data_IF_375259030222
#
_entry.id   IF_375259030222
#
_cell.length_a   1.000
_cell.length_b   1.000
_cell.length_c   1.000
_cell.angle_alpha   90.00
_cell.angle_beta   90.00
_cell.angle_gamma   90.00
#
_symmetry.space_group_name_H-M   'P 1'
#
loop_
_entity.id
_entity.type
_entity.pdbx_description
1 polymer ?
#
# COMPACT_ATOMS: atom_id res chain seq x y z
N UNK A 1 -32.50 17.22 -76.79
CA UNK A 1 -31.37 16.39 -76.16
C UNK A 1 -29.81 17.26 -76.82
N UNK A 2 -29.31 17.72 -75.93
CA UNK A 2 -28.48 17.28 -74.38
C UNK A 2 -28.27 18.12 -73.64
N UNK A 3 -28.51 18.24 -71.94
CA UNK A 3 -27.74 18.51 -71.31
C UNK A 3 -26.35 19.29 -71.28
N UNK A 4 -25.87 20.04 -70.62
CA UNK A 4 -25.73 19.65 -69.03
C UNK A 4 -26.47 21.27 -67.79
N UNK A 5 -26.70 20.65 -66.62
CA UNK A 5 -26.54 21.90 -65.49
C UNK A 5 -24.59 21.51 -64.99
N UNK A 6 -24.96 23.22 -64.14
CA UNK A 6 -23.58 22.69 -63.18
C UNK A 6 -23.84 24.10 -61.85
N UNK A 7 -24.22 23.26 -60.47
CA UNK A 7 -23.11 24.49 -59.47
C UNK A 7 -22.18 24.58 -59.11
N UNK A 8 -22.09 25.87 -58.28
CA UNK A 8 -21.40 25.69 -56.76
C UNK A 8 -20.96 27.16 -56.53
N UNK A 9 -21.52 27.72 -54.80
CA UNK A 9 -20.45 27.65 -54.04
C UNK A 9 -19.50 28.73 -54.20
N UNK A 10 -19.01 29.81 -53.41
CA UNK A 10 -19.33 29.43 -51.96
C UNK A 10 -18.23 31.07 -51.78
N UNK A 11 -18.94 31.90 -49.98
CA UNK A 11 -18.44 32.65 -49.55
C UNK A 11 -16.60 32.52 -49.17
N UNK A 12 -15.85 33.85 -48.34
CA UNK A 12 -15.85 34.55 -47.49
C UNK A 12 -15.65 35.51 -47.25
N UNK A 13 -15.12 36.63 -46.95
CA UNK A 13 -15.11 37.18 -45.49
C UNK A 13 -14.27 37.77 -44.78
N UNK A 14 -14.68 38.96 -43.52
CA UNK A 14 -13.38 40.13 -43.14
C UNK A 14 -12.94 41.16 -43.47
N UNK A 15 -13.40 42.42 -43.01
CA UNK A 15 -12.46 42.64 -42.50
C UNK A 15 -12.97 44.28 -41.54
N UNK A 16 -12.49 44.66 -40.46
CA UNK A 16 -13.31 45.80 -39.17
C UNK A 16 -11.85 46.83 -38.95
N UNK A 17 -12.92 48.11 -38.74
CA UNK A 17 -12.28 48.92 -37.94
C UNK A 17 -13.32 50.34 -37.38
N UNK A 18 -12.73 50.36 -36.52
CA UNK A 18 -13.66 51.50 -35.58
C UNK A 18 -12.66 52.77 -35.66
N UNK A 19 -12.94 54.17 -34.80
CA UNK A 19 -13.92 54.55 -33.91
C UNK A 19 -13.86 56.41 -33.66
N UNK A 20 -15.04 56.76 -33.12
CA UNK A 20 -14.96 58.77 -32.91
C UNK A 20 -15.93 59.43 -33.15
N UNK A 21 -16.85 60.19 -32.33
CA UNK A 21 -16.68 60.44 -31.02
C UNK A 21 -17.79 61.36 -30.53
N UNK A 22 -18.90 61.13 -29.40
CA UNK A 22 -19.14 61.95 -28.42
C UNK A 22 -20.60 63.36 -28.52
N UNK A 23 -21.38 62.91 -28.27
CA UNK A 23 -21.88 64.35 -27.40
C UNK A 23 -23.05 63.81 -26.70
N UNK A 24 -22.81 64.58 -25.40
CA UNK A 24 -23.39 64.31 -24.11
C UNK A 24 -24.99 64.78 -24.20
N UNK A 25 -25.91 64.07 -23.44
CA UNK A 25 -26.94 65.18 -23.08
C UNK A 25 -27.13 64.10 -21.49
N UNK A 26 -26.65 65.16 -20.57
CA UNK A 26 -26.19 64.75 -19.13
C UNK A 26 -27.98 64.41 -18.48
N UNK A 27 -28.03 63.17 -17.97
CA UNK A 27 -29.54 63.04 -17.09
C UNK A 27 -28.64 62.40 -15.95
N UNK A 28 -29.32 63.18 -14.95
CA UNK A 28 -29.05 63.16 -13.42
C UNK A 28 -29.91 61.23 -13.15
N UNK A 29 -28.69 60.64 -12.59
CA UNK A 29 -29.28 59.33 -11.68
C UNK A 29 -30.43 59.18 -11.02
N UNK A 30 -31.51 59.16 -11.75
CA UNK A 30 -32.71 58.95 -10.38
C UNK A 30 -31.89 58.17 -9.34
N UNK A 31 -32.21 57.84 -8.45
CA UNK A 31 -31.42 56.69 -7.31
C UNK A 31 -32.86 56.21 -7.06
N UNK A 32 -33.18 54.66 -8.23
CA UNK A 32 -33.86 53.90 -7.19
C UNK A 32 -33.93 53.00 -6.65
N UNK A 33 -34.78 53.36 -5.53
CA UNK A 33 -34.58 52.65 -4.28
C UNK A 33 -34.69 51.50 -4.46
N UNK A 34 -33.93 50.40 -3.70
CA UNK A 34 -33.90 48.79 -4.04
C UNK A 34 -35.75 48.22 -3.60
N UNK A 35 -36.58 48.20 -5.11
CA UNK A 35 -37.60 47.70 -4.95
C UNK A 35 -37.38 46.47 -4.17
N UNK A 36 -37.81 46.46 -2.87
CA UNK A 36 -37.89 44.89 -2.44
C UNK A 36 -39.09 44.04 -2.95
N UNK A 37 -37.88 43.24 -4.22
CA UNK A 37 -38.78 42.71 -5.12
C UNK A 37 -39.28 41.01 -4.20
N UNK A 38 -40.86 40.73 -3.96
CA UNK A 38 -41.43 39.32 -3.40
C UNK A 38 -40.82 38.55 -4.44
N UNK A 39 -39.89 37.35 -3.76
CA UNK A 39 -39.41 36.44 -4.63
C UNK A 39 -40.38 35.88 -5.84
N UNK A 40 -40.30 35.71 -6.65
CA UNK A 40 -41.01 34.53 -8.04
C UNK A 40 -41.42 33.56 -7.24
N UNK A 41 -42.39 32.56 -7.82
CA UNK A 41 -42.77 30.98 -7.52
C UNK A 41 -41.51 30.01 -7.89
N UNK A 42 -40.50 30.80 -9.05
CA UNK A 42 -39.75 29.92 -9.35
C UNK A 42 -38.44 30.34 -8.80
N UNK A 43 -37.98 31.14 -8.18
CA UNK A 43 -36.87 31.68 -7.14
C UNK A 43 -37.03 30.95 -6.14
N UNK A 44 -37.85 30.94 -5.51
CA UNK A 44 -38.31 30.37 -4.30
C UNK A 44 -37.98 28.92 -4.76
N UNK A 45 -38.46 28.21 -5.31
CA UNK A 45 -38.54 26.45 -5.71
C UNK A 45 -37.14 26.46 -6.05
N UNK A 46 -36.08 27.45 -7.07
CA UNK A 46 -35.07 26.91 -7.16
C UNK A 46 -34.13 27.68 -5.58
N UNK A 47 -34.72 27.92 -4.20
CA UNK A 47 -33.84 28.45 -3.09
C UNK A 47 -34.03 27.28 -2.66
N UNK A 48 -35.20 26.21 -2.47
CA UNK A 48 -35.32 25.10 -1.70
C UNK A 48 -35.05 24.03 -2.23
N UNK A 49 -34.66 24.14 -3.58
CA UNK A 49 -33.61 22.82 -4.29
C UNK A 49 -32.43 23.29 -3.59
N UNK A 50 -31.91 24.43 -3.74
CA UNK A 50 -30.44 24.30 -3.28
C UNK A 50 -30.29 24.36 -1.66
N UNK A 51 -30.89 24.74 -1.15
CA UNK A 51 -31.11 24.30 0.36
C UNK A 51 -31.01 22.91 0.73
N UNK A 52 -31.89 22.41 -0.01
CA UNK A 52 -31.82 20.82 -0.06
C UNK A 52 -30.75 20.01 -0.48
N UNK A 53 -29.77 20.32 -1.48
CA UNK A 53 -28.56 20.29 -1.67
C UNK A 53 -27.49 20.57 -0.91
N UNK A 54 -27.52 21.19 0.09
CA UNK A 54 -26.81 22.24 0.62
C UNK A 54 -26.89 20.82 2.21
N UNK A 55 -28.13 20.86 2.32
CA UNK A 55 -28.55 20.38 3.54
C UNK A 55 -28.24 18.36 3.39
N UNK A 56 -28.30 18.18 1.91
CA UNK A 56 -27.92 16.66 1.48
C UNK A 56 -26.08 16.53 1.44
N UNK A 57 -25.34 17.30 1.21
CA UNK A 57 -24.16 17.44 1.47
C UNK A 57 -23.48 17.95 2.29
N UNK A 58 -24.24 18.72 3.56
CA UNK A 58 -23.89 18.37 4.86
C UNK A 58 -24.13 16.97 5.81
N UNK A 59 -25.21 16.25 5.22
CA UNK A 59 -25.14 14.59 5.56
C UNK A 59 -24.42 14.09 5.27
N UNK A 60 -23.97 13.99 4.19
CA UNK A 60 -23.05 12.84 3.82
C UNK A 60 -21.61 13.22 3.80
N UNK A 61 -21.12 14.57 3.77
CA UNK A 61 -19.84 15.03 4.70
C UNK A 61 -19.75 14.26 6.48
N UNK A 62 -20.73 14.77 7.29
CA UNK A 62 -21.04 14.18 8.30
C UNK A 62 -20.91 12.77 8.53
N UNK A 63 -21.17 11.98 7.54
CA UNK A 63 -21.41 10.75 7.78
C UNK A 63 -20.10 9.92 7.52
N UNK A 64 -19.61 10.63 6.62
CA UNK A 64 -17.50 10.43 6.08
C UNK A 64 -17.06 10.81 7.14
N UNK A 65 -17.25 11.50 8.18
CA UNK A 65 -16.89 11.78 9.46
C UNK A 65 -16.72 10.87 10.09
N UNK A 66 -18.50 10.60 10.83
CA UNK A 66 -18.12 9.58 11.52
C UNK A 66 -17.55 8.10 11.38
N UNK A 67 -18.03 7.64 9.85
CA UNK A 67 -17.55 6.44 9.44
C UNK A 67 -15.61 6.53 9.69
N UNK A 68 -15.13 7.49 9.29
CA UNK A 68 -13.91 7.68 9.25
C UNK A 68 -13.15 8.18 11.10
N UNK A 69 -14.07 8.35 12.22
CA UNK A 69 -13.89 9.03 13.49
C UNK A 69 -14.08 7.45 14.36
N UNK A 70 -14.77 6.58 13.71
CA UNK A 70 -14.84 5.17 14.57
C UNK A 70 -14.46 4.22 13.75
N UNK A 71 -13.74 4.48 12.20
CA UNK A 71 -12.78 3.69 11.61
C UNK A 71 -11.41 3.65 13.15
N UNK A 72 -11.50 2.71 13.88
CA UNK A 72 -10.53 2.69 14.76
C UNK A 72 -8.75 2.67 13.99
N UNK A 73 -8.41 3.76 14.42
CA UNK A 73 -6.69 3.50 13.31
C UNK A 73 -6.57 1.91 13.27
N UNK A 74 -6.76 1.54 11.90
CA UNK A 74 -5.94 0.54 11.35
C UNK A 74 -4.53 0.18 12.49
N UNK A 75 -4.48 -0.59 13.34
CA UNK A 75 -3.21 -0.91 13.82
C UNK A 75 -2.48 -1.41 12.91
N UNK A 76 -1.42 -0.46 12.27
CA UNK A 76 -0.71 -0.93 11.75
C UNK A 76 0.79 -1.42 12.54
N UNK A 77 0.59 -2.21 12.90
CA UNK A 77 1.76 -3.13 12.90
C UNK A 77 3.03 -3.16 12.99
N UNK A 78 4.11 -2.94 13.67
CA UNK A 78 5.43 -2.41 13.48
C UNK A 78 6.05 -3.34 12.34
N UNK A 79 5.91 -4.39 11.75
CA UNK A 79 5.72 -5.39 10.74
C UNK A 79 4.86 -5.51 9.61
N UNK A 80 4.06 -5.02 9.79
CA UNK A 80 3.00 -4.92 8.82
C UNK A 80 3.30 -4.41 7.49
N UNK A 81 4.04 -3.73 7.11
CA UNK A 81 4.84 -3.26 6.01
C UNK A 81 5.98 -4.45 5.43
N UNK A 82 6.68 -4.95 6.04
CA UNK A 82 7.70 -6.26 5.88
C UNK A 82 6.91 -7.39 5.40
N UNK A 83 8.21 -8.09 4.37
CA UNK A 83 7.44 -9.21 3.82
C UNK A 83 7.01 -10.42 4.85
N UNK A 84 6.15 -11.12 4.96
CA UNK A 84 5.46 -12.34 6.11
C UNK A 84 5.91 -13.32 4.84
N UNK A 85 6.04 -14.14 5.34
CA UNK A 85 5.91 -15.53 5.52
C UNK A 85 4.84 -16.49 6.21
N UNK A 86 4.87 -17.64 5.34
CA UNK A 86 3.60 -18.94 5.29
C UNK A 86 4.59 -19.86 5.82
N UNK A 87 4.24 -20.80 6.26
CA UNK A 87 4.00 -21.92 6.86
C UNK A 87 4.47 -22.69 5.48
N UNK A 88 4.00 -22.48 4.76
CA UNK A 88 3.28 -23.28 3.30
C UNK A 88 4.92 -22.36 2.44
N UNK A 89 4.84 -21.29 2.68
CA UNK A 89 5.88 -20.94 2.03
C UNK A 89 7.60 -21.09 2.28
N UNK A 90 7.66 -21.09 3.97
CA UNK A 90 8.80 -21.73 4.32
C UNK A 90 9.25 -23.07 3.93
N UNK A 91 8.06 -23.74 3.81
CA UNK A 91 8.61 -25.46 2.88
C UNK A 91 9.11 -25.49 2.05
N UNK A 92 9.18 -24.14 0.75
CA UNK A 92 9.33 -24.02 -0.35
C UNK A 92 11.33 -23.68 0.34
N UNK A 93 11.69 -22.79 1.28
CA UNK A 93 12.85 -22.11 1.26
C UNK A 93 13.70 -22.98 2.20
N UNK A 94 13.19 -23.86 3.29
CA UNK A 94 14.17 -24.44 4.02
C UNK A 94 13.74 -25.65 4.31
N UNK A 95 12.67 -26.54 3.88
CA UNK A 95 12.12 -27.74 3.43
C UNK A 95 13.46 -28.58 3.34
N UNK A 96 13.90 -29.87 3.66
CA UNK A 96 14.61 -30.74 3.64
C UNK A 96 14.05 -31.75 2.32
N UNK A 97 14.91 -31.89 1.11
CA UNK A 97 14.91 -32.50 -0.04
C UNK A 97 14.87 -33.82 0.15
N UNK A 98 15.12 -34.32 1.21
CA UNK A 98 15.87 -35.79 1.86
C UNK A 98 17.24 -36.04 0.78
N UNK A 99 17.84 -35.24 0.60
CA UNK A 99 19.18 -35.76 -0.01
C UNK A 99 20.42 -34.89 0.49
N UNK A 100 20.62 -33.92 1.40
CA UNK A 100 21.31 -33.34 1.71
C UNK A 100 20.99 -31.65 1.75
N UNK A 101 19.81 -31.18 0.61
CA UNK A 101 19.73 -30.13 0.23
C UNK A 101 18.48 -29.69 0.76
N UNK A 102 18.70 -28.45 0.71
CA UNK A 102 17.03 -27.67 1.16
C UNK A 102 16.83 -26.55 0.28
N UNK A 103 15.56 -26.30 0.31
CA UNK A 103 14.52 -25.47 -0.22
C UNK A 103 14.36 -25.96 -1.47
N UNK A 104 13.56 -25.13 -2.42
CA UNK A 104 13.27 -24.98 -4.08
C UNK A 104 12.20 -23.39 -3.96
N UNK A 105 13.52 -22.74 -4.58
CA UNK A 105 13.20 -21.50 -4.96
C UNK A 105 12.43 -21.60 -6.20
N UNK A 106 12.35 -22.30 -7.32
CA UNK A 106 11.57 -22.19 -8.16
C UNK A 106 9.91 -22.08 -8.02
N UNK A 107 9.68 -22.60 -6.84
CA UNK A 107 8.08 -22.39 -6.47
C UNK A 107 7.79 -21.12 -6.46
N UNK A 108 8.48 -19.79 -6.04
CA UNK A 108 8.35 -18.61 -6.47
C UNK A 108 8.54 -17.95 -7.45
N UNK A 109 9.29 -18.50 -8.54
CA UNK A 109 9.01 -18.04 -9.96
C UNK A 109 8.02 -17.81 -10.60
N UNK A 110 7.70 -16.49 -10.95
CA UNK A 110 6.88 -15.75 -12.19
C UNK A 110 5.31 -16.26 -11.26
N UNK A 111 5.48 -16.70 -10.27
CA UNK A 111 4.18 -16.22 -9.41
C UNK A 111 3.59 -14.60 -8.95
N UNK A 112 2.45 -14.14 -8.78
CA UNK A 112 2.20 -12.86 -8.73
C UNK A 112 2.48 -12.87 -7.53
N UNK A 113 2.56 -12.06 -6.88
CA UNK A 113 2.93 -10.93 -5.33
C UNK A 113 4.32 -12.05 -4.52
N UNK A 114 5.17 -12.96 -5.29
CA UNK A 114 6.25 -13.06 -5.03
C UNK A 114 7.54 -12.82 -5.62
N UNK A 115 7.11 -12.09 -6.48
CA UNK A 115 8.53 -11.17 -7.07
C UNK A 115 9.50 -10.89 -6.65
N UNK A 116 9.20 -9.63 -5.63
CA UNK A 116 10.14 -9.70 -4.71
C UNK A 116 10.67 -10.98 -3.64
N UNK A 117 10.31 -11.96 -3.37
CA UNK A 117 10.93 -12.68 -2.76
C UNK A 117 11.96 -13.57 -3.32
N UNK A 118 11.25 -13.99 -4.81
CA UNK A 118 12.03 -14.61 -5.71
C UNK A 118 13.52 -13.65 -5.80
N UNK A 119 13.46 -12.55 -5.81
CA UNK A 119 14.48 -11.55 -6.51
C UNK A 119 15.43 -12.04 -5.21
N UNK A 120 15.08 -11.51 -4.09
CA UNK A 120 15.70 -11.59 -2.97
C UNK A 120 16.31 -13.16 -2.39
N UNK A 121 15.50 -14.03 -3.05
CA UNK A 121 16.16 -15.25 -2.40
C UNK A 121 17.22 -15.91 -3.26
N UNK A 122 17.10 -14.97 -4.67
CA UNK A 122 18.29 -15.50 -6.01
C UNK A 122 19.69 -15.18 -5.70
N UNK A 123 18.90 -13.15 -5.15
CA UNK A 123 20.01 -12.45 -4.78
C UNK A 123 21.50 -12.23 -4.29
N UNK A 124 20.95 -13.50 -2.64
CA UNK A 124 21.57 -13.20 -1.45
C UNK A 124 22.06 -14.86 -0.74
N UNK A 125 23.09 -14.88 -0.49
CA UNK A 125 24.10 -16.15 -0.07
C UNK A 125 23.77 -16.41 0.96
N UNK A 126 22.63 -15.12 2.34
CA UNK A 126 22.24 -15.46 3.65
C UNK A 126 20.61 -15.47 3.42
N UNK A 127 19.61 -15.95 4.13
CA UNK A 127 18.35 -15.64 4.05
C UNK A 127 18.16 -15.63 5.72
N UNK A 128 17.86 -14.28 5.82
CA UNK A 128 17.58 -14.29 7.54
C UNK A 128 15.69 -14.79 7.94
N UNK A 129 15.20 -15.26 8.53
CA UNK A 129 14.01 -15.70 8.89
C UNK A 129 13.87 -15.66 10.50
N UNK A 130 13.18 -14.44 10.82
CA UNK A 130 12.87 -13.89 11.97
C UNK A 130 11.34 -14.51 12.45
N UNK A 131 11.77 -15.50 13.43
CA UNK A 131 10.25 -16.03 13.96
C UNK A 131 9.88 -14.69 15.33
N UNK A 132 8.59 -14.33 15.40
CA UNK A 132 7.84 -13.20 16.01
C UNK A 132 6.94 -14.04 16.82
N UNK A 133 6.00 -13.25 17.84
CA UNK A 133 4.78 -13.77 17.97
C UNK A 133 3.87 -12.31 18.06
N UNK A 134 2.81 -12.03 17.33
CA UNK A 134 2.34 -10.53 17.26
C UNK A 134 1.73 -10.38 18.39
N UNK A 135 1.28 -11.44 19.42
CA UNK A 135 1.15 -11.18 20.96
C UNK A 135 2.13 -10.40 21.51
N UNK A 136 3.48 -10.15 21.32
CA UNK A 136 4.65 -10.54 22.05
C UNK A 136 5.52 -9.49 21.17
N UNK A 137 5.61 -8.09 20.84
CA UNK A 137 6.33 -7.61 20.25
C UNK A 137 7.54 -6.93 21.17
N UNK A 138 8.84 -7.19 20.37
CA UNK A 138 10.02 -6.55 21.28
C UNK A 138 10.17 -5.56 19.93
N UNK A 139 10.01 -4.33 20.52
CA UNK A 139 10.47 -2.83 20.21
C UNK A 139 11.68 -2.87 20.39
N UNK A 140 12.68 -3.30 20.51
CA UNK A 140 14.27 -3.18 20.79
C UNK A 140 14.58 -3.67 19.31
N UNK A 141 13.85 -4.88 19.40
CA UNK A 141 14.15 -5.83 18.09
C UNK A 141 13.29 -5.08 16.93
N UNK A 142 12.53 -4.15 16.68
CA UNK A 142 11.98 -3.59 15.52
C UNK A 142 13.18 -2.69 15.30
N UNK A 143 13.50 -1.48 16.43
CA UNK A 143 14.43 -1.10 16.00
C UNK A 143 16.07 -1.06 15.31
N UNK A 144 16.26 -2.48 15.59
CA UNK A 144 17.29 -3.15 15.57
C UNK A 144 17.20 -3.18 14.17
N UNK A 145 16.16 -3.75 13.36
CA UNK A 145 15.43 -4.30 12.16
C UNK A 145 15.66 -2.90 11.54
N UNK A 146 14.99 -2.02 11.78
CA UNK A 146 14.71 -1.06 10.96
C UNK A 146 15.72 0.05 10.66
N UNK A 147 16.90 -0.24 11.73
CA UNK A 147 18.56 0.34 11.03
C UNK A 147 19.44 -0.73 10.32
N UNK A 148 18.88 -1.60 9.91
CA UNK A 148 19.73 -2.21 9.06
C UNK A 148 19.92 -1.51 7.59
N UNK A 149 21.09 -1.10 7.49
CA UNK A 149 21.11 -0.30 5.62
C UNK A 149 21.02 -1.71 5.05
N UNK A 150 19.94 -1.35 3.81
CA UNK A 150 20.30 -2.18 2.83
C UNK A 150 18.94 -3.02 3.01
N UNK A 151 18.35 -3.29 3.97
CA UNK A 151 17.37 -4.05 4.38
C UNK A 151 16.34 -4.24 3.18
N UNK A 152 16.38 -2.85 2.35
CA UNK A 152 15.07 -3.82 0.97
C UNK A 152 15.13 -4.39 0.29
N UNK A 153 16.67 -4.72 -0.03
CA UNK A 153 17.53 -5.67 -0.97
C UNK A 153 17.63 -6.64 -0.35
N UNK A 154 17.69 -7.11 0.89
CA UNK A 154 18.52 -8.35 2.17
C UNK A 154 16.94 -9.00 1.89
N UNK A 155 17.55 -10.57 1.67
CA UNK A 155 16.62 -12.03 2.13
C UNK A 155 16.30 -11.88 3.28
N UNK A 156 15.52 -11.01 4.18
CA UNK A 156 15.51 -11.19 5.17
C UNK A 156 13.64 -11.03 5.31
N UNK A 157 13.31 -11.97 5.91
CA UNK A 157 12.03 -12.79 6.12
C UNK A 157 11.26 -12.64 7.26
N UNK A 158 9.79 -12.23 7.71
CA UNK A 158 9.28 -12.63 9.08
C UNK A 158 7.95 -13.58 8.81
N UNK A 159 8.19 -14.31 10.31
CA UNK A 159 7.24 -15.31 10.41
C UNK A 159 6.12 -15.19 11.43
N UNK A 160 5.13 -14.75 11.59
CA UNK A 160 4.35 -14.69 12.67
C UNK A 160 4.02 -15.70 13.33
N UNK A 161 4.39 -16.44 14.48
CA UNK A 161 3.78 -17.65 14.62
C UNK A 161 2.27 -17.53 15.42
N UNK A 162 2.01 -16.43 15.62
CA UNK A 162 0.45 -16.35 16.05
C UNK A 162 -0.18 -16.32 15.13
N UNK A 163 -0.14 -16.22 14.01
CA UNK A 163 -0.93 -16.38 12.49
C UNK A 163 -1.80 -17.70 12.57
N UNK A 164 -2.56 -17.92 12.02
CA UNK A 164 -3.71 -19.53 12.03
C UNK A 164 -2.85 -19.66 10.61
N UNK A 165 -2.01 -19.23 9.63
CA UNK A 165 -1.60 -20.24 8.49
C UNK A 165 -0.07 -20.93 8.78
N UNK A 166 0.38 -20.35 10.62
CA UNK A 166 1.55 -20.77 10.47
C UNK A 166 1.40 -22.01 12.06
N UNK A 167 -0.04 -21.79 12.52
CA UNK A 167 -0.54 -22.95 13.83
C UNK A 167 0.18 -23.91 14.27
N UNK A 168 0.99 -24.75 13.03
CA UNK A 168 1.29 -25.86 12.94
C UNK A 168 3.12 -26.01 12.93
N UNK A 169 3.58 -24.83 12.80
CA UNK A 169 4.85 -24.62 12.63
C UNK A 169 6.08 -25.53 13.42
N UNK A 170 5.53 -25.30 15.02
CA UNK A 170 6.72 -25.49 15.74
C UNK A 170 6.12 -27.16 16.14
N UNK A 171 5.26 -27.81 15.80
CA UNK A 171 4.94 -29.30 15.77
C UNK A 171 5.42 -30.12 14.66
N UNK A 172 5.06 -29.47 13.37
CA UNK A 172 5.24 -29.97 12.06
C UNK A 172 6.78 -30.76 12.00
N UNK A 173 6.84 -32.24 12.21
CA UNK A 173 8.33 -32.96 11.69
C UNK A 173 9.20 -32.25 11.00
N UNK A 174 8.55 -31.47 9.82
CA UNK A 174 9.01 -31.08 8.34
C UNK A 174 10.15 -29.87 8.60
N UNK A 175 10.01 -29.33 10.02
CA UNK A 175 10.44 -28.13 10.33
C UNK A 175 11.42 -28.32 11.62
N UNK A 176 11.49 -29.75 12.32
CA UNK A 176 12.27 -30.05 13.47
C UNK A 176 13.76 -30.00 13.34
N UNK A 177 14.37 -29.99 11.99
CA UNK A 177 15.45 -29.59 11.57
C UNK A 177 16.15 -27.76 11.84
N UNK A 178 14.86 -27.22 12.00
CA UNK A 178 15.37 -25.56 12.81
C UNK A 178 15.67 -25.49 13.75
N UNK A 179 15.38 -26.28 14.57
CA UNK A 179 15.07 -26.55 16.38
C UNK A 179 14.55 -24.96 17.05
N UNK A 180 13.66 -24.71 16.72
CA UNK A 180 12.41 -23.79 16.57
C UNK A 180 11.54 -23.91 18.68
N UNK A 181 12.31 -23.57 19.26
CA UNK A 181 11.87 -23.75 20.38
C UNK A 181 10.44 -22.99 20.52
N UNK A 182 9.13 -23.36 21.07
CA UNK A 182 8.18 -23.00 21.59
C UNK A 182 7.72 -21.80 22.40
N UNK A 183 8.66 -22.04 23.52
CA UNK A 183 8.71 -21.36 24.61
C UNK A 183 9.73 -19.92 24.22
N UNK A 184 10.16 -19.78 23.16
CA UNK A 184 10.94 -18.33 22.74
C UNK A 184 9.91 -17.66 21.75
N UNK A 185 9.39 -16.25 21.95
CA UNK A 185 8.60 -15.39 21.28
C UNK A 185 9.47 -14.83 20.20
N UNK A 186 10.88 -14.94 20.45
CA UNK A 186 11.27 -14.18 19.46
C UNK A 186 12.62 -14.96 18.92
N UNK A 187 12.75 -15.52 17.73
CA UNK A 187 13.81 -16.30 17.01
C UNK A 187 14.63 -16.07 15.80
N UNK A 188 15.76 -16.43 15.54
CA UNK A 188 16.23 -16.21 13.92
C UNK A 188 17.07 -17.09 13.25
N UNK A 189 16.65 -17.27 12.78
CA UNK A 189 17.21 -18.58 11.68
C UNK A 189 18.17 -17.70 10.51
N UNK A 190 19.59 -18.18 10.62
CA UNK A 190 20.63 -17.57 9.36
C UNK A 190 20.65 -18.66 8.73
N UNK A 191 20.08 -18.50 7.37
CA UNK A 191 19.99 -20.03 6.38
C UNK A 191 21.16 -19.95 5.37
N UNK A 192 22.26 -20.35 5.25
CA UNK A 192 23.61 -19.73 4.13
C UNK A 192 23.22 -20.83 3.53
N UNK A 193 22.69 -20.55 2.07
CA UNK A 193 23.04 -21.41 0.88
C UNK A 193 23.47 -22.18 0.33
N UNK A 194 24.98 -21.44 0.43
CA UNK A 194 26.53 -21.93 -0.37
C UNK A 194 26.85 -22.57 1.12
N UNK A 195 26.84 -23.07 1.87
CA UNK A 195 27.58 -23.71 2.83
C UNK A 195 27.92 -25.42 2.77
N UNK A 196 28.63 -25.40 2.23
CA UNK A 196 29.15 -26.79 1.84
C UNK A 196 29.74 -27.83 2.84
N UNK A 197 29.66 -27.20 3.82
CA UNK A 197 30.73 -27.90 5.44
C UNK A 197 28.95 -28.68 6.30
N UNK A 198 28.14 -28.28 6.08
CA UNK A 198 26.68 -29.19 5.97
C UNK A 198 25.82 -28.28 7.20
N UNK A 199 26.74 -27.13 7.83
CA UNK A 199 25.90 -26.43 8.61
C UNK A 199 24.63 -25.03 7.94
N UNK A 200 23.84 -25.61 7.14
CA UNK A 200 22.97 -24.66 6.63
C UNK A 200 22.57 -24.07 7.66
N UNK A 201 21.49 -24.21 8.78
CA UNK A 201 21.28 -23.36 9.38
C UNK A 201 21.80 -23.06 11.14
N UNK A 202 21.63 -21.77 11.29
CA UNK A 202 21.98 -21.21 12.29
C UNK A 202 20.74 -20.47 13.02
N UNK A 203 20.78 -21.04 14.29
CA UNK A 203 19.61 -20.57 15.26
C UNK A 203 20.62 -19.74 16.63
N UNK A 204 19.55 -18.29 16.86
CA UNK A 204 19.40 -17.42 17.40
C UNK A 204 18.38 -17.93 18.34
N UNK A 205 18.14 -18.41 19.36
CA UNK A 205 17.25 -18.85 20.32
C UNK A 205 17.04 -17.87 20.98
N UNK A 206 17.58 -16.61 21.69
CA UNK A 206 17.31 -15.75 22.34
C UNK A 206 17.21 -14.31 21.81
N UNK A 207 16.52 -13.47 22.38
CA UNK A 207 16.17 -12.45 22.72
C UNK A 207 17.78 -11.20 22.09
N UNK A 208 18.20 -11.68 23.03
CA UNK A 208 20.32 -11.31 22.85
C UNK A 208 20.51 -11.55 22.29
N UNK A 209 20.68 -12.83 21.31
CA UNK A 209 21.24 -13.33 20.72
C UNK A 209 21.18 -12.57 18.86
N UNK A 210 19.29 -12.69 18.84
CA UNK A 210 19.11 -12.27 17.57
C UNK A 210 19.33 -10.84 17.72
N UNK A 211 19.30 -9.99 18.89
CA UNK A 211 19.91 -8.45 18.42
C UNK A 211 21.37 -8.50 18.49
N UNK A 212 21.97 -9.48 19.24
CA UNK A 212 23.69 -9.27 18.50
C UNK A 212 23.73 -9.38 17.04
N UNK A 213 22.88 -10.60 16.28
CA UNK A 213 23.23 -11.12 15.19
C UNK A 213 22.51 -9.66 14.18
N UNK A 214 21.34 -9.00 14.87
CA UNK A 214 20.86 -8.01 13.65
C UNK A 214 21.94 -6.63 13.78
N UNK A 215 22.31 -6.98 14.78
CA UNK A 215 23.82 -5.28 14.70
C UNK A 215 24.66 -5.40 14.30
N UNK A 216 24.76 -6.46 13.53
CA UNK A 216 25.95 -7.00 12.74
C UNK A 216 25.39 -6.79 10.91
N UNK A 217 24.12 -6.78 11.05
CA UNK A 217 23.72 -6.33 9.64
C UNK A 217 23.72 -4.80 9.24
N UNK A 218 23.48 -4.01 10.14
CA UNK A 218 23.19 -2.84 10.11
C UNK A 218 24.68 -1.76 10.82
#
# INVERSE_FOLDING_TARGET
>A
MARAKKHKHTKPNKKQATPSSVTSVTKTPKEVPPRFRKPSKNEIMFFRIGMLSIALTVVIVTVIFVVNYFKDPEFVGPFDEMQHLTMADLTYIVGDNGDGTYGDFTYFMGREGYEDVYEKLMGNPFIYIYFYRSSDINEDIVQDIESIEGFDTMAFFLVDMDRSANAELLTDPDFAHLGLWENNNHQLITYDIENEDGAFFTLDPTTSQVRITLKKLG
#
